data_IF_747049929068
#
_entry.id   IF_747049929068
#
_cell.length_a   1.000
_cell.length_b   1.000
_cell.length_c   1.000
_cell.angle_alpha   90.00
_cell.angle_beta   90.00
_cell.angle_gamma   90.00
#
_symmetry.space_group_name_H-M   'P 1'
#
loop_
_entity.id
_entity.type
_entity.pdbx_description
1 polymer ?
#
# COMPACT_ATOMS: atom_id res chain seq x y z
N UNK A 1 -3.02 -4.20 9.93
CA UNK A 1 -2.25 -5.43 9.99
C UNK A 1 -0.66 -4.66 10.17
N UNK A 2 0.32 -5.05 11.30
CA UNK A 2 1.47 -4.53 11.44
C UNK A 2 2.50 -5.18 10.99
N UNK A 3 3.41 -4.48 9.41
CA UNK A 3 4.30 -5.34 9.15
C UNK A 3 5.78 -4.86 9.25
N UNK A 4 6.81 -5.55 8.16
CA UNK A 4 8.08 -5.29 9.34
C UNK A 4 8.50 -3.54 9.19
N UNK A 5 9.71 -3.88 10.35
CA UNK A 5 9.81 -2.25 11.02
C UNK A 5 9.02 -1.52 11.04
N UNK A 6 7.76 -2.33 11.84
CA UNK A 6 6.53 -1.46 12.75
C UNK A 6 5.51 -1.03 11.38
N UNK A 7 5.74 -0.89 10.47
CA UNK A 7 5.04 0.10 9.25
C UNK A 7 3.41 -0.74 9.20
N UNK A 8 2.74 0.29 9.25
CA UNK A 8 1.01 0.20 9.45
C UNK A 8 0.22 0.62 8.48
N UNK A 9 -0.57 0.05 8.00
CA UNK A 9 -1.10 0.11 6.82
C UNK A 9 -2.62 -0.49 6.97
N UNK A 10 -3.95 0.71 6.01
CA UNK A 10 -5.22 0.31 6.49
C UNK A 10 -5.91 1.05 5.89
N UNK A 11 -6.80 0.75 5.06
CA UNK A 11 -8.23 1.48 4.05
C UNK A 11 -9.19 1.61 5.23
N UNK A 12 -9.07 3.04 5.43
CA UNK A 12 -10.18 3.71 6.42
C UNK A 12 -11.48 4.00 6.06
N UNK A 13 -11.64 4.91 5.04
CA UNK A 13 -12.65 5.25 4.28
C UNK A 13 -12.44 5.09 2.80
N UNK A 14 -13.54 5.09 2.09
CA UNK A 14 -13.80 5.27 0.53
C UNK A 14 -15.17 6.61 0.83
N UNK A 15 -14.62 6.91 -0.55
CA UNK A 15 -15.89 8.18 -1.04
C UNK A 15 -15.93 8.24 -2.68
N UNK A 16 -17.15 8.40 -3.19
CA UNK A 16 -16.99 8.95 -4.75
C UNK A 16 -16.31 10.08 -5.30
N UNK A 17 -15.25 10.00 -5.97
CA UNK A 17 -14.89 11.30 -6.78
C UNK A 17 -16.18 12.03 -7.42
N UNK A 18 -15.83 13.06 -7.20
CA UNK A 18 -17.15 13.77 -8.10
C UNK A 18 -17.02 14.67 -9.42
N UNK A 19 -15.45 14.05 -9.61
CA UNK A 19 -14.98 14.72 -10.71
C UNK A 19 -15.55 13.42 -12.02
N UNK A 20 -15.21 12.50 -11.29
CA UNK A 20 -15.83 11.21 -12.35
C UNK A 20 -16.27 9.96 -12.02
N UNK A 21 -16.85 10.04 -10.67
CA UNK A 21 -17.39 8.73 -10.39
C UNK A 21 -17.06 8.02 -9.98
N UNK A 22 -15.52 7.62 -10.24
CA UNK A 22 -14.67 6.60 -9.32
C UNK A 22 -14.72 6.74 -7.72
N UNK A 23 -14.75 5.74 -7.07
CA UNK A 23 -14.46 5.06 -6.06
C UNK A 23 -13.08 5.22 -5.44
N UNK A 24 -12.85 5.96 -4.86
CA UNK A 24 -11.44 6.44 -3.63
C UNK A 24 -11.06 5.72 -2.82
N UNK A 25 -10.03 5.18 -2.44
CA UNK A 25 -9.79 4.77 -1.15
C UNK A 25 -8.79 5.79 -0.33
N UNK A 26 -8.86 5.59 1.16
CA UNK A 26 -8.24 6.12 1.59
C UNK A 26 -7.58 5.48 2.54
N UNK A 27 -6.28 5.35 1.96
CA UNK A 27 -4.92 4.70 2.75
C UNK A 27 -4.21 4.98 4.22
N UNK A 28 -4.71 5.10 5.63
CA UNK A 28 -3.47 5.52 6.16
C UNK A 28 -2.83 4.99 6.04
N UNK A 29 -1.13 5.26 6.54
CA UNK A 29 -0.07 4.73 6.40
C UNK A 29 1.07 5.12 7.79
N UNK A 30 1.37 4.67 8.52
CA UNK A 30 2.06 4.74 9.60
C UNK A 30 3.52 3.95 9.58
N UNK A 31 4.26 4.82 10.11
CA UNK A 31 5.53 4.06 10.28
C UNK A 31 6.57 4.31 12.08
N UNK A 32 6.81 3.53 12.87
CA UNK A 32 7.57 4.32 13.85
C UNK A 32 8.73 5.22 13.77
N UNK A 33 9.26 5.28 12.51
CA UNK A 33 10.17 6.57 12.47
C UNK A 33 9.53 7.93 11.99
N UNK A 34 7.78 7.40 11.73
CA UNK A 34 7.50 8.90 11.36
C UNK A 34 6.58 9.23 12.38
N UNK A 35 6.16 10.43 13.26
CA UNK A 35 5.78 10.57 14.41
C UNK A 35 4.24 10.55 13.54
N UNK A 36 3.74 10.95 12.60
CA UNK A 36 2.15 11.58 12.39
C UNK A 36 2.15 10.41 11.25
N UNK A 37 0.90 9.86 11.30
CA UNK A 37 0.26 8.76 9.94
C UNK A 37 0.06 9.65 8.89
N UNK A 38 0.63 9.48 7.67
CA UNK A 38 -0.94 9.80 6.74
C UNK A 38 -1.44 9.25 5.47
N UNK A 39 -2.31 9.81 4.19
CA UNK A 39 -3.11 9.38 3.72
C UNK A 39 -2.73 9.25 2.23
N UNK A 40 -3.15 8.28 2.03
CA UNK A 40 -2.77 7.85 0.21
C UNK A 40 -4.05 7.85 0.03
N UNK A 41 -4.32 8.77 -1.11
CA UNK A 41 -5.54 8.63 -1.94
C UNK A 41 -5.20 7.25 -3.12
N UNK A 42 -6.20 6.15 -3.15
CA UNK A 42 -5.77 5.72 -4.17
C UNK A 42 -7.15 4.91 -4.74
N UNK A 43 -7.32 4.60 -6.36
CA UNK A 43 -8.58 3.89 -6.65
C UNK A 43 -8.33 2.63 -7.30
N UNK A 44 -9.55 1.68 -6.85
CA UNK A 44 -9.13 0.34 -7.45
C UNK A 44 -8.08 0.12 -8.63
N UNK A 45 -8.11 0.89 -9.46
CA UNK A 45 -7.09 0.65 -10.87
C UNK A 45 -5.95 0.60 -10.28
N UNK A 46 -5.37 1.57 -9.53
CA UNK A 46 -3.86 1.77 -9.19
C UNK A 46 -3.58 0.75 -8.05
N UNK A 47 -4.63 0.50 -7.27
CA UNK A 47 -4.20 -1.76 -6.80
C UNK A 47 -3.58 -1.98 -7.75
N UNK A 48 -4.27 -2.37 -9.00
CA UNK A 48 -4.27 -3.03 -10.05
C UNK A 48 -2.84 -3.19 -10.81
N UNK A 49 -2.86 -1.60 -10.81
CA UNK A 49 -1.11 -1.30 -11.47
C UNK A 49 -0.13 -1.74 -10.75
N UNK A 50 -0.37 -1.35 -9.40
CA UNK A 50 0.72 -2.01 -8.42
C UNK A 50 1.06 -3.31 -8.05
N UNK A 51 -0.20 -4.29 -8.16
CA UNK A 51 -0.04 -5.60 -8.29
C UNK A 51 0.83 -6.39 -9.34
N UNK A 52 0.44 -5.44 -10.51
CA UNK A 52 1.10 -6.19 -11.77
C UNK A 52 2.48 -6.17 -11.59
N UNK A 53 2.98 -4.40 -10.86
CA UNK A 53 4.43 -4.34 -10.95
C UNK A 53 5.26 -5.28 -9.93
N UNK A 54 4.52 -5.36 -8.93
CA UNK A 54 5.03 -6.43 -7.61
C UNK A 54 4.42 -8.29 -7.97
N UNK A 55 4.00 -8.43 -8.74
CA UNK A 55 3.46 -9.76 -8.45
C UNK A 55 4.81 -10.89 -9.05
N UNK A 56 6.02 -10.32 -9.92
CA UNK A 56 7.09 -11.29 -9.63
C UNK A 56 7.75 -11.58 -8.15
N UNK A 57 7.72 -10.75 -7.55
CA UNK A 57 8.59 -10.86 -5.94
C UNK A 57 7.38 -12.17 -5.65
N UNK A 58 6.32 -12.11 -6.10
CA UNK A 58 5.09 -13.01 -5.86
C UNK A 58 5.19 -14.33 -6.41
N UNK A 59 5.73 -14.52 -7.42
CA UNK A 59 6.03 -15.95 -8.16
C UNK A 59 6.25 -16.83 -7.39
N UNK A 60 7.26 -16.71 -6.47
CA UNK A 60 8.27 -16.96 -5.77
C UNK A 60 7.32 -17.65 -4.01
N UNK A 61 6.43 -17.22 -3.75
CA UNK A 61 5.70 -17.09 -2.56
C UNK A 61 4.62 -18.17 -2.81
N UNK A 62 4.93 -19.25 -1.55
CA UNK A 62 3.86 -20.33 -1.94
C UNK A 62 2.29 -19.96 -1.49
N UNK A 63 1.86 -18.49 -0.64
CA UNK A 63 0.71 -17.56 -0.35
C UNK A 63 0.79 -16.17 -0.96
N UNK A 64 0.93 -15.77 -1.91
CA UNK A 64 0.94 -14.41 -2.52
C UNK A 64 0.30 -13.50 -1.76
N UNK A 65 0.06 -12.39 -1.83
CA UNK A 65 -0.99 -11.13 -1.93
C UNK A 65 -2.05 -11.34 -2.46
N UNK A 66 -3.67 -11.68 -2.27
CA UNK A 66 -4.56 -11.65 -3.26
C UNK A 66 -5.32 -10.37 -3.34
N UNK A 67 -4.91 -10.05 -4.81
CA UNK A 67 -5.79 -8.98 -4.88
C UNK A 67 -7.43 -9.29 -5.78
N UNK A 68 -8.37 -8.16 -3.95
CA UNK A 68 -9.80 -8.76 -4.58
C UNK A 68 -10.04 -8.39 -6.13
N UNK A 69 -10.99 -9.38 -6.52
CA UNK A 69 -11.41 -9.41 -8.04
C UNK A 69 -12.59 -8.28 -8.74
N UNK A 70 -12.03 -7.99 -10.02
CA UNK A 70 -12.50 -6.87 -10.13
C UNK A 70 -14.44 -7.27 -10.31
N UNK A 71 -15.10 -6.16 -9.97
CA UNK A 71 -16.47 -6.47 -9.52
C UNK A 71 -16.81 -6.03 -11.40
N UNK A 72 -17.57 -6.62 -12.26
CA UNK A 72 -17.75 -5.61 -13.62
C UNK A 72 -19.64 -5.16 -13.00
N UNK A 73 -20.38 -5.87 -12.21
CA UNK A 73 -21.58 -5.38 -12.21
C UNK A 73 -21.55 -4.98 -10.37
N UNK A 74 -22.25 -3.48 -10.26
CA UNK A 74 -22.27 -3.44 -9.08
C UNK A 74 -21.33 -2.89 -8.29
N UNK A 75 -20.49 -2.32 -8.81
CA UNK A 75 -18.83 -2.08 -8.14
C UNK A 75 -19.13 -0.79 -7.60
N UNK A 76 -19.62 -0.42 -7.29
CA UNK A 76 -19.86 0.93 -6.28
C UNK A 76 -20.97 1.09 -5.99
N UNK A 77 -21.38 -0.20 -5.48
CA UNK A 77 -22.55 -0.67 -4.45
C UNK A 77 -21.98 -0.30 -3.27
N UNK A 78 -22.17 0.20 -2.12
CA UNK A 78 -21.79 0.24 -1.00
C UNK A 78 -21.20 -0.83 -0.54
N UNK A 79 -22.10 -2.14 -0.47
CA UNK A 79 -21.59 -3.83 0.00
C UNK A 79 -20.23 -4.06 -0.90
N UNK A 80 -20.11 -3.75 -2.30
CA UNK A 80 -19.03 -4.11 -2.53
C UNK A 80 -17.77 -3.02 -2.36
N UNK A 81 -18.31 -1.60 -2.56
CA UNK A 81 -17.44 -1.04 -1.56
C UNK A 81 -16.52 -1.24 -0.13
N UNK A 82 -17.46 -1.29 0.18
CA UNK A 82 -17.12 -1.58 2.09
C UNK A 82 -15.98 -3.35 1.69
N UNK A 83 -16.65 -4.58 1.46
CA UNK A 83 -16.14 -5.72 1.20
C UNK A 83 -14.86 -5.65 0.49
N UNK A 84 -14.27 -4.62 -0.48
CA UNK A 84 -12.97 -4.38 -1.63
C UNK A 84 -12.54 -3.37 -0.20
N UNK A 85 -12.62 -2.59 0.44
CA UNK A 85 -12.03 -1.64 1.35
C UNK A 85 -11.44 -3.04 2.51
N UNK A 86 -12.25 -3.83 2.66
CA UNK A 86 -11.48 -4.90 3.65
C UNK A 86 -10.30 -5.70 2.89
N UNK A 87 -10.86 -6.06 1.92
CA UNK A 87 -9.95 -7.01 1.32
C UNK A 87 -8.43 -5.95 0.84
N UNK A 88 -8.63 -4.93 0.20
CA UNK A 88 -7.38 -4.16 -0.12
C UNK A 88 -6.80 -3.69 1.17
N UNK A 89 -7.41 -3.76 2.50
CA UNK A 89 -6.34 -3.57 3.43
C UNK A 89 -5.57 -4.43 3.87
N UNK A 90 -6.07 -5.87 3.74
CA UNK A 90 -5.71 -7.40 3.83
C UNK A 90 -4.32 -7.44 2.85
N UNK A 91 -4.74 -6.77 1.49
CA UNK A 91 -3.80 -7.44 0.67
C UNK A 91 -2.46 -6.25 0.49
N UNK A 92 -2.61 -4.96 0.96
CA UNK A 92 -1.52 -4.06 1.69
C UNK A 92 -0.77 -4.31 2.79
N UNK A 93 -0.97 -5.13 3.96
CA UNK A 93 -0.30 -5.52 4.98
C UNK A 93 0.61 -6.79 4.63
N UNK A 94 -0.49 -7.39 3.82
CA UNK A 94 0.34 -8.64 3.42
C UNK A 94 1.85 -8.47 2.19
N UNK A 95 1.62 -7.39 1.28
CA UNK A 95 2.13 -6.97 0.49
C UNK A 95 3.83 -6.52 1.05
N UNK A 96 3.16 -5.24 2.18
CA UNK A 96 4.68 -4.95 3.17
C UNK A 96 5.11 -6.44 3.66
N UNK A 97 4.77 -7.11 3.86
CA UNK A 97 5.03 -8.60 5.00
C UNK A 97 6.02 -9.09 4.36
N UNK A 98 5.62 -9.33 3.05
CA UNK A 98 6.20 -10.02 2.08
C UNK A 98 7.81 -8.39 1.29
N UNK A 99 7.18 -7.32 1.27
CA UNK A 99 8.08 -6.97 -0.03
C UNK A 99 9.61 -6.24 0.99
N UNK A 100 9.01 -5.82 2.14
CA UNK A 100 9.63 -4.68 2.96
C UNK A 100 11.17 -5.37 3.29
N UNK A 101 11.57 -6.83 3.62
CA UNK A 101 12.38 -7.09 3.92
C UNK A 101 12.96 -7.24 2.56
N UNK A 102 12.56 -7.51 1.84
CA UNK A 102 13.41 -7.58 0.08
C UNK A 102 14.30 -6.08 -0.02
N UNK A 103 13.48 -4.99 0.31
CA UNK A 103 13.54 -3.90 0.19
C UNK A 103 15.33 -3.38 1.25
N UNK A 104 15.24 -3.87 2.23
CA UNK A 104 15.85 -3.60 3.19
C UNK A 104 17.68 -4.18 3.17
N UNK A 105 17.32 -5.11 1.89
CA UNK A 105 18.53 -6.34 1.74
C UNK A 105 19.32 -5.23 0.17
N UNK A 106 18.63 -4.78 -0.46
CA UNK A 106 18.86 -4.09 -2.01
C UNK A 106 18.75 -2.31 -1.87
N UNK A 107 19.32 -1.64 -0.77
CA UNK A 107 19.19 -0.50 -1.32
C UNK A 107 20.90 0.02 -2.71
N UNK A 108 20.39 -0.40 -3.61
CA UNK A 108 21.03 -0.34 -4.71
C UNK A 108 20.43 0.63 -5.71
N UNK A 109 20.01 1.67 -5.56
CA UNK A 109 20.12 2.46 -6.49
C UNK A 109 18.56 2.83 -8.16
N UNK A 110 18.57 1.58 -7.96
CA UNK A 110 17.86 1.18 -9.67
C UNK A 110 15.89 1.51 -9.20
N UNK A 111 15.47 2.34 -10.14
CA UNK A 111 14.35 2.37 -10.19
C UNK A 111 13.72 1.10 -10.72
N UNK A 112 12.39 0.59 -10.08
CA UNK A 112 11.92 -0.84 -10.33
C UNK A 112 11.74 -1.77 -9.28
N UNK A 113 12.66 -2.09 -8.31
CA UNK A 113 12.08 -3.30 -7.28
C UNK A 113 10.80 -3.40 -6.99
N UNK A 114 10.11 -4.24 -6.44
CA UNK A 114 8.89 -4.53 -5.53
C UNK A 114 8.57 -3.25 -4.83
N UNK A 115 9.89 -3.04 -4.07
CA UNK A 115 10.03 -2.37 -2.50
C UNK A 115 9.69 -0.98 -3.38
N UNK A 116 10.34 -0.32 -4.29
CA UNK A 116 9.95 1.16 -5.05
C UNK A 116 8.55 0.77 -5.44
N UNK A 117 8.03 0.52 -6.07
CA UNK A 117 6.90 0.27 -6.59
C UNK A 117 5.47 0.35 -5.56
N UNK A 118 5.88 -0.32 -4.31
CA UNK A 118 4.85 -0.09 -3.25
C UNK A 118 5.62 1.32 -2.39
N UNK A 119 6.40 1.42 -1.86
CA UNK A 119 6.86 2.88 -1.75
C UNK A 119 6.24 3.73 -2.37
N UNK A 120 6.85 4.12 -3.67
CA UNK A 120 5.89 4.99 -4.40
C UNK A 120 4.31 5.18 -4.10
N UNK A 121 3.89 3.95 -4.18
CA UNK A 121 2.35 3.84 -4.31
C UNK A 121 1.73 4.07 -2.71
N UNK A 122 2.43 3.89 -1.64
CA UNK A 122 2.57 4.37 -0.22
C UNK A 122 2.54 5.51 0.13
N UNK A 123 3.66 6.64 -1.14
CA UNK A 123 4.35 7.82 -0.93
C UNK A 123 5.01 7.64 0.29
N UNK A 124 5.72 7.09 0.73
CA UNK A 124 6.59 6.72 1.74
C UNK A 124 8.00 7.89 1.28
N UNK A 125 7.80 8.81 2.36
CA UNK A 125 9.10 9.24 2.11
C UNK A 125 10.31 9.00 2.08
N UNK A 126 11.46 9.39 1.31
CA UNK A 126 12.43 8.94 0.18
C UNK A 126 13.49 9.17 1.57
N UNK A 127 12.94 9.99 2.68
CA UNK A 127 14.17 10.54 3.88
C UNK A 127 12.98 10.81 4.96
N UNK A 128 13.54 10.21 6.43
CA UNK A 128 13.19 10.42 7.33
C UNK A 128 13.42 12.16 7.10
N UNK A 129 12.74 13.15 8.04
CA UNK A 129 13.27 14.23 8.30
C UNK A 129 14.12 14.56 9.04
N UNK A 130 15.18 15.54 8.17
CA UNK A 130 16.20 15.99 8.64
C UNK A 130 16.20 16.20 10.36
N UNK A 131 15.32 16.43 10.68
CA UNK A 131 15.03 16.69 12.45
C UNK A 131 15.14 15.66 12.78
N UNK A 132 15.50 14.32 12.38
CA UNK A 132 15.45 12.95 13.30
C UNK A 132 17.25 12.39 13.63
N UNK A 133 17.91 13.20 13.19
CA UNK A 133 19.70 13.03 13.57
C UNK A 133 19.46 13.57 15.30
N UNK A 134 18.38 13.90 15.61
CA UNK A 134 18.95 14.69 17.16
C UNK A 134 18.53 13.72 18.33
N UNK A 135 17.82 12.91 17.65
CA UNK A 135 17.15 11.19 18.46
C UNK A 135 17.76 10.33 18.83
N UNK A 136 18.89 10.18 18.08
CA UNK A 136 20.20 9.19 18.70
C UNK A 136 21.48 9.62 19.31
N UNK A 137 21.52 10.85 19.94
CA UNK A 137 22.83 11.53 20.38
C UNK A 137 22.07 11.09 22.18
#
# INVERSE_FOLDING_TARGET
>A
GRGPGGMRVSVERSYRDVHDGHTVYVCSVGMPCVPDPWEVRRRYRDFVMLHDKIKTAFERLKDPPHLPPRHIFGSGSDRVVHGRSIALSAYLCRAIEVIAPLGMTLDRGEGGTPYHHLASFLQIPSRPPSEFKTLLS
#
